data_IF_512963610663
#
_entry.id   IF_512963610663
#
_cell.length_a   1.000
_cell.length_b   1.000
_cell.length_c   1.000
_cell.angle_alpha   90.00
_cell.angle_beta   90.00
_cell.angle_gamma   90.00
#
_symmetry.space_group_name_H-M   'P 1'
#
loop_
_entity.id
_entity.type
_entity.pdbx_description
1 polymer ?
#
# COMPACT_ATOMS: atom_id res chain seq x y z
N UNK A 1 -3.30 -31.45 -6.39
CA UNK A 1 -4.26 -30.36 -6.85
C UNK A 1 -3.49 -28.98 -6.76
N UNK A 2 -3.23 -28.67 -7.64
CA UNK A 2 -2.47 -27.45 -7.55
C UNK A 2 -2.92 -26.25 -6.45
N UNK A 3 -2.00 -26.24 -5.41
CA UNK A 3 -2.31 -24.88 -4.00
C UNK A 3 -3.29 -23.63 -5.06
N UNK A 4 -3.71 -23.38 -5.47
CA UNK A 4 -4.08 -22.12 -6.56
C UNK A 4 -4.42 -21.00 -5.28
N UNK A 5 -3.42 -20.01 -5.73
CA UNK A 5 -2.42 -18.95 -4.78
C UNK A 5 -2.89 -17.88 -5.89
N UNK A 6 -3.64 -16.79 -4.96
CA UNK A 6 -4.30 -15.40 -5.00
C UNK A 6 -3.12 -14.37 -4.62
N UNK A 7 -2.69 -13.67 -6.17
CA UNK A 7 -1.76 -12.45 -5.48
C UNK A 7 -2.87 -10.91 -5.31
N UNK A 8 -2.25 -10.01 -4.90
CA UNK A 8 -2.94 -8.97 -4.74
C UNK A 8 -1.95 -8.14 -4.76
N UNK A 9 -1.72 -6.61 -5.06
CA UNK A 9 -1.22 -5.26 -4.88
C UNK A 9 -1.89 -4.40 -4.46
N UNK A 10 -1.09 -3.51 -3.47
CA UNK A 10 -2.11 -2.90 -2.45
C UNK A 10 -1.43 -1.59 -2.07
N UNK A 11 -1.62 -0.21 -1.31
CA UNK A 11 -1.44 0.24 -0.58
C UNK A 11 -0.53 0.03 0.64
N UNK A 12 0.26 0.20 0.80
CA UNK A 12 0.88 -0.34 2.23
C UNK A 12 0.29 0.33 3.31
N UNK A 13 -0.38 1.72 3.50
CA UNK A 13 -1.41 2.33 4.59
C UNK A 13 -2.62 2.40 3.74
N UNK A 14 -3.81 1.67 4.67
CA UNK A 14 -4.73 2.43 4.60
C UNK A 14 -5.41 3.62 4.51
N UNK A 15 -6.09 3.88 4.26
CA UNK A 15 -7.08 5.08 3.76
C UNK A 15 -7.75 5.48 5.42
N UNK A 16 -7.93 6.82 5.55
CA UNK A 16 -8.89 6.46 6.62
C UNK A 16 -9.91 5.85 7.15
N UNK A 17 -10.47 5.90 6.09
CA UNK A 17 -11.59 4.55 5.87
C UNK A 17 -10.95 3.17 6.22
N UNK A 18 -10.35 2.91 6.45
CA UNK A 18 -9.40 1.27 6.43
C UNK A 18 -9.32 1.23 5.51
N UNK A 19 -9.39 1.56 4.30
CA UNK A 19 -9.30 0.75 2.92
C UNK A 19 -7.42 0.63 2.56
N UNK A 20 -7.63 -0.96 1.79
CA UNK A 20 -6.41 -0.55 0.97
C UNK A 20 -6.37 -0.57 -0.81
N UNK A 21 -6.33 0.38 -1.05
CA UNK A 21 -6.35 0.64 -2.30
C UNK A 21 -5.69 -0.56 -3.48
N UNK A 22 -6.28 -1.01 -4.45
CA UNK A 22 -4.98 -1.93 -5.35
C UNK A 22 -4.28 -0.58 -6.35
N UNK A 23 -3.06 -1.48 -7.09
CA UNK A 23 -2.08 -0.60 -7.62
C UNK A 23 -2.84 0.73 -8.80
N UNK A 24 -4.11 -0.11 -9.40
CA UNK A 24 -4.46 0.64 -10.09
C UNK A 24 -5.44 2.30 -9.52
N UNK A 25 -6.28 1.35 -8.85
CA UNK A 25 -6.84 2.61 -7.68
C UNK A 25 -5.30 3.89 -7.40
N UNK A 26 -4.35 3.19 -6.66
CA UNK A 26 -3.26 4.61 -6.68
C UNK A 26 -2.41 5.33 -7.75
N UNK A 27 -2.30 4.35 -9.18
CA UNK A 27 -1.78 4.97 -10.11
C UNK A 27 -2.66 6.14 -10.90
N UNK A 28 -4.11 5.61 -10.28
CA UNK A 28 -5.33 6.45 -11.45
C UNK A 28 -5.77 7.98 -9.98
N UNK A 29 -5.36 7.73 -9.25
CA UNK A 29 -5.54 8.40 -7.72
C UNK A 29 -4.02 9.50 -8.25
N UNK A 30 -3.43 9.36 -8.70
CA UNK A 30 -1.52 9.95 -8.87
C UNK A 30 -2.25 11.13 -10.10
N UNK A 31 -3.08 10.12 -11.16
CA UNK A 31 -3.18 11.05 -12.50
C UNK A 31 -4.18 11.86 -12.17
N UNK A 32 -5.65 11.59 -11.52
CA UNK A 32 -6.41 12.89 -11.00
C UNK A 32 -6.09 14.03 -10.66
N UNK A 33 -4.99 13.30 -9.68
CA UNK A 33 -4.27 14.96 -8.95
C UNK A 33 -3.18 15.77 -9.71
N UNK A 34 -2.70 15.26 -11.18
CA UNK A 34 -1.71 15.96 -11.97
C UNK A 34 -0.87 15.65 -11.80
N UNK A 35 0.09 14.40 -11.05
CA UNK A 35 1.16 14.21 -10.24
C UNK A 35 2.15 13.33 -11.30
N UNK A 36 0.87 12.52 -12.28
CA UNK A 36 2.10 11.47 -13.42
C UNK A 36 2.83 12.62 -14.65
N UNK A 37 4.02 12.04 -14.63
CA UNK A 37 4.61 12.72 -15.85
C UNK A 37 4.04 11.94 -17.10
N UNK A 38 4.01 13.42 -18.04
CA UNK A 38 3.57 12.77 -19.64
C UNK A 38 3.40 11.41 -20.20
N UNK A 39 4.96 10.75 -19.86
CA UNK A 39 5.69 9.55 -20.21
C UNK A 39 4.41 8.23 -18.62
N UNK A 40 4.38 8.71 -17.97
CA UNK A 40 3.51 7.71 -17.36
C UNK A 40 2.13 8.09 -16.94
N UNK A 41 1.83 9.01 -17.88
CA UNK A 41 0.03 9.19 -18.19
C UNK A 41 0.20 8.20 -19.38
N UNK A 42 1.01 8.76 -20.79
CA UNK A 42 1.29 7.65 -21.56
C UNK A 42 1.02 6.03 -21.23
N UNK A 43 2.08 5.54 -20.24
CA UNK A 43 2.41 4.23 -20.41
C UNK A 43 0.81 3.94 -19.07
N UNK A 44 0.11 4.62 -18.31
CA UNK A 44 -1.07 4.26 -18.27
C UNK A 44 -2.04 3.86 -18.76
N UNK A 45 -2.58 5.15 -19.80
CA UNK A 45 -3.85 4.99 -20.68
C UNK A 45 -2.82 3.47 -21.81
N UNK A 46 -2.22 3.18 -22.26
CA UNK A 46 -1.77 2.30 -22.89
C UNK A 46 -2.00 0.78 -21.92
N UNK A 47 -1.62 0.75 -21.05
CA UNK A 47 -1.93 -0.55 -20.46
C UNK A 47 -3.54 -0.42 -19.83
N UNK A 48 -3.91 0.59 -19.53
CA UNK A 48 -5.52 0.63 -19.04
C UNK A 48 -6.53 0.11 -19.98
N UNK A 49 -5.82 0.67 -21.76
CA UNK A 49 -7.04 0.21 -22.61
C UNK A 49 -6.45 -1.53 -23.15
N UNK A 50 -5.23 -2.18 -22.57
CA UNK A 50 -5.06 -3.26 -22.83
C UNK A 50 -5.48 -4.08 -21.78
N UNK A 51 -5.39 -3.60 -20.43
CA UNK A 51 -6.85 -4.50 -19.58
C UNK A 51 -8.34 -4.11 -20.10
N UNK A 52 -8.66 -3.19 -20.23
CA UNK A 52 -9.82 -3.65 -20.56
C UNK A 52 -10.17 -4.48 -22.24
N UNK A 53 -9.43 -4.57 -22.88
CA UNK A 53 -9.30 -5.39 -23.85
C UNK A 53 -9.26 -6.74 -23.96
N UNK A 54 -8.40 -7.39 -22.60
CA UNK A 54 -7.95 -8.34 -22.52
C UNK A 54 -9.07 -9.18 -20.83
N UNK A 55 -9.32 -8.82 -20.41
CA UNK A 55 -9.80 -8.73 -19.15
C UNK A 55 -11.19 -8.59 -19.03
N UNK A 56 -11.86 -8.80 -18.15
CA UNK A 56 -13.42 -9.30 -18.26
C UNK A 56 -13.35 -8.00 -16.78
N UNK A 57 -14.21 -7.06 -17.30
CA UNK A 57 -14.43 -6.19 -15.98
C UNK A 57 -15.11 -7.16 -14.91
N UNK A 58 -15.30 -6.77 -14.03
CA UNK A 58 -16.32 -7.81 -13.20
C UNK A 58 -17.52 -6.96 -13.08
N UNK A 59 -17.60 -5.33 -12.53
CA UNK A 59 -19.03 -4.49 -13.17
C UNK A 59 -19.37 -4.46 -14.23
N UNK A 60 -18.81 -4.99 -15.54
CA UNK A 60 -19.43 -5.46 -16.41
C UNK A 60 -20.58 -6.46 -16.73
N UNK A 61 -19.84 -7.08 -16.06
CA UNK A 61 -20.92 -8.68 -15.76
C UNK A 61 -21.98 -8.66 -14.77
N UNK A 62 -21.86 -7.90 -13.62
CA UNK A 62 -22.61 -7.89 -12.42
C UNK A 62 -21.83 -6.16 -11.67
N UNK A 63 -23.13 -5.65 -11.82
CA UNK A 63 -22.66 -4.30 -11.36
C UNK A 63 -22.41 -4.20 -9.99
N UNK A 64 -23.54 -4.60 -9.12
CA UNK A 64 -23.37 -4.78 -7.67
C UNK A 64 -22.13 -5.56 -7.36
N UNK A 65 -21.01 -6.03 -8.26
CA UNK A 65 -19.52 -6.72 -7.50
C UNK A 65 -18.73 -5.90 -6.33
N UNK A 66 -19.03 -4.80 -6.73
CA UNK A 66 -18.27 -3.66 -6.10
C UNK A 66 -19.40 -2.48 -4.88
N UNK A 67 -20.30 -3.04 -4.72
CA UNK A 67 -21.48 -2.37 -4.57
C UNK A 67 -21.19 -2.24 -2.62
N UNK A 68 -21.07 -1.34 -1.95
CA UNK A 68 -20.40 -0.92 -0.81
C UNK A 68 -21.28 -1.31 0.23
N UNK A 69 -22.83 -1.37 0.17
CA UNK A 69 -23.86 -2.08 1.33
C UNK A 69 -24.17 -3.48 1.13
N UNK A 70 -23.51 -3.91 0.11
CA UNK A 70 -23.91 -5.62 -0.68
C UNK A 70 -22.62 -6.24 0.31
N UNK A 71 -21.28 -5.52 -0.21
CA UNK A 71 -20.14 -6.24 -0.39
C UNK A 71 -19.15 -5.34 0.22
N UNK A 72 -18.97 -4.98 1.52
CA UNK A 72 -18.41 -3.96 2.20
C UNK A 72 -16.75 -4.25 2.04
N UNK A 73 -15.76 -3.24 1.84
CA UNK A 73 -14.39 -3.46 1.66
C UNK A 73 -14.21 -4.93 0.65
N UNK A 74 -15.33 -5.20 -0.83
CA UNK A 74 -14.48 -6.01 -1.98
C UNK A 74 -13.50 -6.03 -2.48
N UNK A 75 -12.47 -6.75 -3.06
CA UNK A 75 -10.99 -6.45 -2.82
C UNK A 75 -10.76 -7.72 -4.38
N UNK A 76 -10.15 -7.06 -5.75
CA UNK A 76 -9.76 -8.24 -6.76
C UNK A 76 -8.64 -8.75 -6.36
N UNK A 77 -8.61 -9.96 -6.25
CA UNK A 77 -7.04 -10.55 -6.34
C UNK A 77 -7.11 -11.46 -7.80
N UNK A 78 -5.81 -11.51 -8.28
CA UNK A 78 -5.50 -12.07 -9.17
C UNK A 78 -4.92 -13.38 -8.90
N UNK A 79 -4.86 -14.49 -9.94
CA UNK A 79 -4.64 -15.94 -9.72
C UNK A 79 -3.25 -15.95 -10.04
N UNK A 80 -2.30 -16.13 -8.87
CA UNK A 80 -0.80 -16.62 -9.05
C UNK A 80 -0.47 -16.97 -10.58
N UNK A 81 -0.61 -17.73 -11.29
CA UNK A 81 -0.36 -18.36 -12.59
C UNK A 81 -1.22 -17.43 -13.60
N UNK A 82 -1.48 -16.21 -13.73
CA UNK A 82 -1.59 -15.14 -14.33
C UNK A 82 -0.42 -14.30 -14.48
N UNK A 83 1.09 -15.09 -15.18
CA UNK A 83 1.97 -14.40 -14.92
C UNK A 83 2.14 -13.21 -16.22
N UNK A 84 1.69 -12.89 -17.31
CA UNK A 84 1.39 -11.76 -17.84
C UNK A 84 0.90 -10.48 -17.51
N UNK A 85 -0.27 -10.56 -16.15
CA UNK A 85 -0.63 -10.11 -15.37
C UNK A 85 0.55 -9.29 -14.74
N UNK A 86 0.78 -10.32 -13.72
CA UNK A 86 1.55 -9.71 -12.90
C UNK A 86 2.95 -9.11 -13.26
N UNK A 87 3.48 -9.28 -14.36
CA UNK A 87 4.69 -8.60 -15.49
C UNK A 87 4.02 -6.95 -15.27
N UNK A 88 2.85 -6.80 -16.25
CA UNK A 88 1.95 -5.30 -16.55
C UNK A 88 1.81 -4.72 -15.47
N UNK A 89 1.50 -5.29 -13.87
CA UNK A 89 1.61 -4.57 -12.45
C UNK A 89 3.00 -4.32 -12.38
N UNK A 90 4.08 -4.67 -12.79
CA UNK A 90 5.71 -4.38 -12.65
C UNK A 90 6.34 -2.35 -13.01
N UNK A 91 5.27 -2.10 -14.29
CA UNK A 91 4.94 -0.83 -14.57
C UNK A 91 4.33 0.28 -13.29
N UNK A 92 3.24 0.02 -12.76
CA UNK A 92 3.13 0.80 -12.05
C UNK A 92 3.48 0.66 -10.62
N UNK A 93 4.22 -0.18 -10.60
CA UNK A 93 4.75 0.00 -9.15
C UNK A 93 5.84 0.59 -9.39
N UNK A 94 6.40 0.95 -10.05
CA UNK A 94 7.84 1.38 -10.81
C UNK A 94 7.08 3.05 -10.71
N UNK A 95 6.08 3.70 -11.55
CA UNK A 95 5.32 4.80 -10.70
C UNK A 95 5.22 5.15 -9.71
N UNK A 96 4.57 4.16 -8.61
CA UNK A 96 4.42 4.23 -7.57
C UNK A 96 5.60 4.37 -6.81
N UNK A 97 6.78 3.90 -6.92
CA UNK A 97 8.03 4.29 -6.19
C UNK A 97 8.59 5.55 -6.94
N UNK A 98 8.11 5.73 -7.90
CA UNK A 98 8.57 7.25 -8.49
C UNK A 98 8.30 8.69 -7.38
N UNK A 99 6.69 7.91 -7.14
CA UNK A 99 6.10 9.05 -6.30
C UNK A 99 6.17 8.82 -4.79
N UNK A 100 6.87 7.78 -4.57
CA UNK A 100 7.12 7.74 -2.84
C UNK A 100 6.04 7.00 -2.19
N UNK A 101 5.07 6.45 -3.22
CA UNK A 101 3.98 6.06 -3.04
C UNK A 101 3.92 3.82 -2.22
N UNK A 102 3.97 4.18 -0.99
CA UNK A 102 4.39 2.29 -0.76
C UNK A 102 3.08 1.76 -0.74
N UNK A 103 3.91 0.18 -1.61
CA UNK A 103 3.09 -0.51 -1.87
C UNK A 103 3.31 -2.27 -0.96
N UNK A 104 2.68 -3.07 -1.19
CA UNK A 104 2.63 -4.49 -0.89
C UNK A 104 2.33 -5.48 -1.54
N UNK A 105 3.00 -6.93 -1.97
CA UNK A 105 2.04 -7.77 -2.50
C UNK A 105 1.67 -8.77 -1.14
N UNK A 106 0.37 -8.83 -1.63
CA UNK A 106 -0.46 -9.50 -0.79
C UNK A 106 -0.42 -11.20 -1.74
N UNK A 107 -0.41 -12.79 -0.85
CA UNK A 107 -0.56 -13.83 -1.34
C UNK A 107 -1.15 -14.47 -0.08
N UNK A 108 -2.61 -14.85 -0.49
CA UNK A 108 -3.45 -15.91 -0.07
C UNK A 108 -4.11 -17.33 -1.03
N UNK A 109 -4.16 -18.60 -0.09
CA UNK A 109 -4.53 -19.93 -0.87
C UNK A 109 -6.64 -19.21 -0.36
N UNK A 110 -6.74 -18.50 0.57
CA UNK A 110 -8.29 -18.24 1.02
C UNK A 110 -8.15 -16.73 1.35
N UNK A 111 -8.28 -15.89 0.42
CA UNK A 111 -8.29 -14.76 -0.04
C UNK A 111 -9.53 -14.06 0.97
N UNK A 112 -10.78 -14.45 0.79
CA UNK A 112 -12.19 -14.56 1.58
C UNK A 112 -13.16 -14.83 0.83
N UNK A 113 -14.60 -14.67 1.55
CA UNK A 113 -16.06 -15.29 0.45
C UNK A 113 -15.64 -14.73 -0.73
N UNK A 114 -15.29 -15.54 -1.71
CA UNK A 114 -15.68 -15.07 -3.59
C UNK A 114 -17.03 -14.94 -3.27
N UNK A 115 -17.24 -13.61 -4.38
CA UNK A 115 -18.52 -12.97 -4.81
C UNK A 115 -18.63 -12.40 -6.49
N UNK A 116 -16.75 -13.23 -7.19
CA UNK A 116 -16.87 -12.89 -8.42
C UNK A 116 -15.86 -14.17 -8.96
N UNK A 117 -15.73 -14.81 -9.89
CA UNK A 117 -14.62 -15.87 -10.42
C UNK A 117 -14.61 -15.22 -11.18
N UNK A 118 -13.68 -15.77 -12.73
CA UNK A 118 -13.43 -15.80 -13.48
C UNK A 118 -12.17 -16.54 -13.79
N UNK A 119 -11.77 -16.51 -15.21
CA UNK A 119 -10.13 -17.77 -15.32
C UNK A 119 -8.87 -17.15 -14.75
N UNK A 120 -8.63 -15.77 -14.87
CA UNK A 120 -7.79 -14.77 -13.91
C UNK A 120 -7.84 -13.91 -12.76
N UNK A 121 -9.24 -13.82 -12.47
CA UNK A 121 -9.30 -13.19 -11.29
C UNK A 121 -10.56 -13.66 -10.22
N UNK A 122 -10.32 -13.10 -9.08
CA UNK A 122 -11.29 -13.48 -7.89
C UNK A 122 -11.46 -12.29 -7.26
N UNK A 123 -13.17 -11.48 -6.87
CA UNK A 123 -13.33 -10.78 -6.09
C UNK A 123 -14.29 -11.24 -5.00
N UNK A 124 -13.57 -10.95 -3.69
CA UNK A 124 -13.60 -11.41 -2.35
C UNK A 124 -14.10 -10.38 -1.62
N UNK A 125 -14.85 -10.36 -0.64
CA UNK A 125 -15.21 -10.01 0.65
C UNK A 125 -14.27 -10.33 1.71
N UNK A 126 -13.49 -9.84 2.71
CA UNK A 126 -12.35 -10.11 2.90
C UNK A 126 -13.07 -11.08 4.17
N UNK A 127 -12.87 -12.19 4.75
CA UNK A 127 -13.22 -12.82 6.76
C UNK A 127 -13.09 -11.71 7.44
N UNK A 128 -14.76 -11.47 8.31
CA UNK A 128 -14.34 -11.07 9.48
C UNK A 128 -13.01 -11.32 10.29
N UNK A 129 -11.96 -10.93 10.48
CA UNK A 129 -10.99 -11.34 11.29
C UNK A 129 -12.00 -11.49 12.51
N UNK A 130 -11.13 -12.49 13.48
CA UNK A 130 -11.53 -12.77 14.53
C UNK A 130 -10.61 -12.64 15.32
N UNK A 131 -10.30 -11.00 15.75
CA UNK A 131 -9.33 -10.29 16.19
C UNK A 131 -8.64 -10.98 17.27
N UNK A 132 -8.53 -12.53 17.71
CA UNK A 132 -8.09 -13.21 18.10
C UNK A 132 -6.74 -14.25 17.53
N UNK A 133 -6.65 -13.75 16.23
CA UNK A 133 -5.83 -14.56 15.25
C UNK A 133 -4.49 -13.93 15.24
N UNK A 134 -4.87 -12.10 14.93
CA UNK A 134 -3.45 -10.75 14.66
C UNK A 134 -2.56 -11.12 15.43
N UNK A 135 -2.72 -11.60 16.72
CA UNK A 135 -1.78 -11.71 18.01
C UNK A 135 -0.81 -13.00 17.48
N UNK A 136 -1.43 -14.05 17.34
CA UNK A 136 -0.05 -15.40 16.52
C UNK A 136 0.31 -15.28 15.26
N UNK A 137 -0.02 -14.56 14.16
CA UNK A 137 0.62 -14.28 12.87
C UNK A 137 1.54 -13.07 13.17
N UNK A 138 1.36 -12.40 13.29
CA UNK A 138 2.70 -11.09 13.51
C UNK A 138 4.01 -11.74 14.27
N UNK A 139 4.96 -11.80 13.24
CA UNK A 139 6.41 -12.18 13.65
C UNK A 139 6.63 -10.90 15.04
N UNK A 140 6.80 -11.32 16.42
CA UNK A 140 7.45 -10.29 16.87
C UNK A 140 8.65 -9.36 16.32
N UNK A 141 7.96 -8.54 15.84
CA UNK A 141 9.11 -7.69 15.67
C UNK A 141 9.22 -6.92 17.25
N UNK A 142 10.88 -7.59 17.45
CA UNK A 142 11.71 -6.78 18.61
C UNK A 142 11.40 -6.04 19.05
N UNK A 143 10.91 -5.60 20.01
CA UNK A 143 10.47 -4.14 20.50
C UNK A 143 11.88 -3.65 20.64
N UNK A 144 12.44 -2.38 20.08
CA UNK A 144 13.27 -1.97 20.07
C UNK A 144 13.19 -1.28 21.50
N UNK A 145 14.20 -1.28 22.73
CA UNK A 145 14.04 -0.67 24.11
C UNK A 145 14.16 1.14 23.89
N UNK A 146 13.40 1.63 24.36
CA UNK A 146 13.44 3.53 24.23
C UNK A 146 14.75 3.51 25.20
N UNK A 147 15.29 4.15 23.83
CA UNK A 147 16.83 4.99 24.48
C UNK A 147 17.12 5.52 25.83
N UNK A 148 17.15 5.02 26.81
CA UNK A 148 17.67 5.43 28.03
C UNK A 148 18.98 6.23 27.97
N UNK A 149 19.36 8.06 27.44
CA UNK A 149 19.91 8.51 27.61
C UNK A 149 20.55 8.59 29.31
N UNK A 150 21.80 8.42 29.57
CA UNK A 150 22.54 8.47 30.77
C UNK A 150 23.32 9.61 30.07
N UNK A 151 23.49 11.05 30.86
CA UNK A 151 24.16 11.91 31.99
C UNK A 151 25.67 12.15 31.07
N UNK A 152 25.84 13.26 30.93
CA UNK A 152 26.79 14.48 31.46
C UNK A 152 28.20 13.71 31.94
N UNK A 153 29.43 14.13 31.07
CA UNK A 153 30.44 15.16 31.53
C UNK A 153 31.63 15.40 30.44
N UNK A 154 31.99 16.74 30.26
CA UNK A 154 33.63 16.91 30.26
C UNK A 154 33.52 18.22 29.51
N UNK A 155 33.45 19.56 30.25
CA UNK A 155 34.27 20.87 30.11
C UNK A 155 34.59 21.40 28.98
N UNK A 156 34.86 22.57 28.67
CA UNK A 156 35.82 23.29 29.63
C UNK A 156 35.81 24.88 30.09
N UNK A 157 36.41 25.50 31.02
CA UNK A 157 36.63 26.70 31.49
C UNK A 157 37.19 27.55 30.36
N UNK A 158 36.76 28.48 30.10
CA UNK A 158 37.06 29.86 29.68
C UNK A 158 36.35 30.97 30.49
N UNK A 159 37.13 31.75 31.40
CA UNK A 159 37.60 32.44 31.18
C UNK A 159 36.99 34.04 31.12
N UNK A 160 36.17 34.75 32.26
CA UNK A 160 35.99 35.53 32.18
C UNK A 160 37.03 36.97 32.59
N UNK A 161 37.32 37.81 31.87
CA UNK A 161 37.88 39.60 31.82
C UNK A 161 36.28 40.57 31.68
N UNK A 162 36.54 40.89 33.00
CA UNK A 162 35.30 41.90 33.40
C UNK A 162 36.03 43.17 33.39
N UNK A 163 36.89 43.82 32.56
CA UNK A 163 36.26 45.28 32.32
C UNK A 163 35.09 45.98 32.42
N UNK A 164 35.25 46.72 33.68
CA UNK A 164 33.63 48.19 33.76
C UNK A 164 34.74 49.23 34.09
N UNK A 165 34.61 50.00 33.58
CA UNK A 165 34.95 51.52 33.81
C UNK A 165 33.74 52.33 34.32
N UNK A 166 34.27 53.12 35.44
CA UNK A 166 33.58 54.19 35.91
C UNK A 166 32.14 54.08 36.42
N UNK A 167 32.79 54.86 37.71
CA UNK A 167 32.04 56.38 37.81
C UNK A 167 31.96 56.75 40.12
N UNK A 168 33.02 57.75 39.47
CA UNK A 168 32.72 58.25 41.04
C UNK A 168 33.17 58.61 42.48
N UNK A 169 34.57 59.32 42.13
CA UNK A 169 34.55 60.23 43.76
C UNK A 169 35.73 60.49 43.80
#
# INVERSE_FOLDING_TARGET
MDDLRYVRFQAAVGTPRGRFPGVFGLVNGLAREGRLTAEQEAFRRANNDWFEANFTNPSTVDPTVYDQDLHPGATAWFESSAAHLVERVTGYLSILDAHGVGWVRLESADPGRVIYEDTEQVVVVAHPHNHLQDHLDRPHAEALPPGGSPSSRLSPQVGGVEEVSESCG
#
